data_IF_693384701088
#
_entry.id   IF_693384701088
#
_cell.length_a   1.000
_cell.length_b   1.000
_cell.length_c   1.000
_cell.angle_alpha   90.00
_cell.angle_beta   90.00
_cell.angle_gamma   90.00
#
_symmetry.space_group_name_H-M   'P 1'
#
loop_
_entity.id
_entity.type
_entity.pdbx_description
1 polymer ?
#
# COMPACT_ATOMS: atom_id res chain seq x y z
N UNK A 1 -16.01 28.19 18.00
CA UNK A 1 -16.92 27.59 16.62
C UNK A 1 -16.56 25.86 16.12
N UNK A 2 -16.92 24.88 16.78
CA UNK A 2 -16.83 23.80 16.29
C UNK A 2 -17.39 23.62 15.25
N UNK A 3 -16.96 23.39 14.00
CA UNK A 3 -17.37 23.16 12.60
C UNK A 3 -17.79 21.26 12.97
N UNK A 4 -18.92 21.23 13.36
CA UNK A 4 -20.04 19.79 12.72
C UNK A 4 -19.66 19.78 11.43
N UNK A 5 -18.63 19.22 10.83
CA UNK A 5 -18.89 18.66 9.77
C UNK A 5 -19.32 17.55 9.25
N UNK A 6 -20.49 17.51 8.73
CA UNK A 6 -21.94 17.17 8.34
C UNK A 6 -21.11 15.38 7.77
N UNK A 7 -21.30 14.15 8.43
CA UNK A 7 -20.68 13.10 7.84
C UNK A 7 -20.60 12.54 6.82
N UNK A 8 -20.05 12.73 6.04
CA UNK A 8 -19.48 12.90 4.27
C UNK A 8 -19.85 11.00 4.31
N UNK A 9 -21.20 10.87 3.85
CA UNK A 9 -21.44 9.45 3.52
C UNK A 9 -20.39 8.61 2.83
N UNK A 10 -20.00 7.99 3.32
CA UNK A 10 -19.66 6.51 2.21
C UNK A 10 -20.20 6.48 0.78
N UNK A 11 -19.81 6.43 -0.73
CA UNK A 11 -20.38 5.61 -1.70
C UNK A 11 -20.06 4.49 -1.47
N UNK A 12 -21.56 3.69 -1.92
CA UNK A 12 -21.37 2.19 -1.93
C UNK A 12 -21.97 1.75 -3.35
N UNK A 13 -21.48 1.03 -3.80
CA UNK A 13 -21.70 -0.09 -5.11
C UNK A 13 -22.42 -1.13 -5.13
N UNK A 14 -23.57 -1.46 -5.62
CA UNK A 14 -24.34 -2.79 -5.34
C UNK A 14 -23.92 -3.77 -6.64
N UNK A 15 -23.71 -3.14 -7.42
CA UNK A 15 -23.36 -4.20 -8.47
C UNK A 15 -22.12 -3.61 -9.25
N UNK A 16 -21.09 -4.22 -8.69
CA UNK A 16 -19.25 -4.33 -9.23
C UNK A 16 -18.91 -6.10 -10.26
N UNK A 17 -19.69 -5.36 -11.55
CA UNK A 17 -18.73 -6.45 -11.87
C UNK A 17 -17.67 -6.47 -12.86
N UNK A 18 -17.16 -5.51 -12.65
CA UNK A 18 -15.43 -5.72 -13.10
C UNK A 18 -14.62 -5.55 -11.91
N UNK A 19 -14.05 -6.40 -11.55
CA UNK A 19 -12.37 -7.36 -10.56
C UNK A 19 -12.05 -5.94 -10.62
N UNK A 20 -11.97 -5.17 -11.48
CA UNK A 20 -10.60 -3.99 -11.59
C UNK A 20 -11.29 -2.81 -10.95
N UNK A 21 -12.63 -3.10 -11.05
CA UNK A 21 -13.10 -1.61 -10.03
C UNK A 21 -13.40 -2.62 -8.16
N UNK A 22 -13.81 -3.60 -8.07
CA UNK A 22 -13.82 -4.15 -7.02
C UNK A 22 -12.28 -3.96 -6.23
N UNK A 23 -11.24 -4.47 -6.86
CA UNK A 23 -9.93 -3.69 -6.24
C UNK A 23 -10.11 -2.23 -6.01
N UNK A 24 -10.08 -1.21 -6.71
CA UNK A 24 -9.69 0.14 -6.80
C UNK A 24 -10.96 0.62 -5.72
N UNK A 25 -12.08 -0.41 -5.49
CA UNK A 25 -12.88 0.08 -4.55
C UNK A 25 -12.71 -0.19 -3.06
N UNK A 26 -11.84 -1.67 -3.21
CA UNK A 26 -11.58 -2.22 -1.80
C UNK A 26 -10.54 -0.97 -1.80
N UNK A 27 -9.61 -0.37 -2.53
CA UNK A 27 -8.20 0.56 -1.92
C UNK A 27 -9.34 2.06 -1.59
N UNK A 28 -10.03 2.10 -2.13
CA UNK A 28 -11.10 3.53 -2.00
C UNK A 28 -11.28 3.29 -0.09
N UNK A 29 -12.02 2.48 -0.03
CA UNK A 29 -12.63 1.85 1.12
C UNK A 29 -11.07 1.98 2.49
N UNK A 30 -10.44 1.39 2.31
CA UNK A 30 -9.22 1.52 3.40
C UNK A 30 -8.89 3.13 3.34
N UNK A 31 -8.71 3.92 2.19
CA UNK A 31 -8.35 4.99 2.93
C UNK A 31 -9.17 5.69 2.89
N UNK A 32 -10.33 5.51 3.00
CA UNK A 32 -12.01 6.21 3.42
C UNK A 32 -11.59 6.27 5.07
N UNK A 33 -11.58 4.79 5.35
CA UNK A 33 -11.17 4.57 6.63
C UNK A 33 -10.29 4.88 7.63
N UNK A 34 -9.30 5.24 6.67
CA UNK A 34 -7.73 6.21 7.41
C UNK A 34 -8.36 7.42 7.59
N UNK A 35 -8.76 8.10 6.63
CA UNK A 35 -9.24 9.49 6.57
C UNK A 35 -10.38 10.14 7.41
N UNK A 36 -9.66 11.00 8.11
CA UNK A 36 -10.08 11.60 9.31
C UNK A 36 -10.99 13.32 9.40
N UNK A 37 -10.56 13.38 8.34
CA UNK A 37 -11.03 15.39 7.62
C UNK A 37 -11.97 15.04 6.43
N UNK A 38 -13.28 15.41 6.75
CA UNK A 38 -14.15 15.68 5.65
C UNK A 38 -14.34 15.87 4.61
N UNK A 39 -13.01 17.08 4.28
CA UNK A 39 -12.55 17.43 2.77
C UNK A 39 -11.71 16.21 2.28
N UNK A 40 -11.04 15.65 2.73
CA UNK A 40 -10.29 14.36 2.20
C UNK A 40 -11.56 13.47 1.62
N UNK A 41 -12.36 12.96 2.66
CA UNK A 41 -13.51 12.00 2.41
C UNK A 41 -14.27 12.25 1.34
N UNK A 42 -14.33 14.19 1.21
CA UNK A 42 -14.95 14.69 -0.38
C UNK A 42 -14.19 14.60 -2.07
N UNK A 43 -13.01 14.68 -1.74
CA UNK A 43 -11.70 13.94 -2.60
C UNK A 43 -11.87 12.93 -2.78
N UNK A 44 -12.08 11.48 -1.97
CA UNK A 44 -12.05 10.23 -2.24
C UNK A 44 -13.08 9.72 -3.48
N UNK A 45 -14.54 10.23 -2.52
CA UNK A 45 -15.73 10.04 -3.23
C UNK A 45 -15.61 10.48 -4.45
N UNK A 46 -15.11 11.79 -4.96
CA UNK A 46 -14.88 12.48 -6.47
C UNK A 46 -14.47 11.55 -7.10
N UNK A 47 -13.35 10.87 -6.69
CA UNK A 47 -11.96 10.06 -7.17
C UNK A 47 -13.18 9.04 -7.64
N UNK A 48 -13.38 8.33 -7.02
CA UNK A 48 -13.70 6.62 -7.26
C UNK A 48 -15.10 6.91 -8.22
N UNK A 49 -15.72 7.78 -7.83
CA UNK A 49 -17.06 8.18 -9.14
C UNK A 49 -16.75 8.88 -10.45
N UNK A 50 -15.51 9.46 -10.49
CA UNK A 50 -14.39 9.82 -11.70
C UNK A 50 -14.43 8.44 -12.38
N UNK A 51 -13.88 7.50 -11.68
CA UNK A 51 -13.61 6.28 -12.09
C UNK A 51 -14.24 5.37 -12.78
N UNK A 52 -15.67 5.44 -11.94
CA UNK A 52 -17.45 4.75 -12.22
C UNK A 52 -17.37 5.03 -13.74
N UNK A 53 -17.14 6.51 -13.56
CA UNK A 53 -18.09 7.36 -14.78
C UNK A 53 -16.96 6.69 -16.03
N UNK A 54 -15.56 6.07 -16.00
CA UNK A 54 -14.37 5.90 -16.74
C UNK A 54 -14.15 7.43 -17.48
N UNK A 55 -13.94 8.22 -16.74
CA UNK A 55 -13.35 9.55 -16.67
C UNK A 55 -12.06 9.73 -16.51
N UNK A 56 -11.26 8.66 -15.55
CA UNK A 56 -9.88 8.67 -15.18
C UNK A 56 -9.86 7.46 -15.34
N UNK A 57 -8.18 7.58 -15.56
CA UNK A 57 -7.99 5.59 -15.61
C UNK A 57 -7.48 4.66 -14.52
N UNK A 58 -7.26 3.56 -14.42
CA UNK A 58 -6.64 3.01 -13.52
C UNK A 58 -5.23 3.61 -12.70
N UNK A 59 -4.47 3.72 -13.37
CA UNK A 59 -3.00 3.77 -13.02
C UNK A 59 -3.34 5.36 -12.36
N UNK A 60 -4.35 6.53 -12.80
CA UNK A 60 -4.37 7.64 -12.58
C UNK A 60 -4.58 7.27 -10.92
N UNK A 61 -5.66 6.91 -11.07
CA UNK A 61 -6.86 6.90 -9.93
C UNK A 61 -5.53 6.32 -8.75
N UNK A 62 -5.05 5.15 -8.78
CA UNK A 62 -4.17 4.73 -7.69
C UNK A 62 -2.85 5.27 -7.62
N UNK A 63 -2.49 6.54 -8.52
CA UNK A 63 -1.94 7.87 -8.67
C UNK A 63 -2.04 8.75 -7.51
N UNK A 64 -3.26 9.04 -7.83
CA UNK A 64 -4.36 9.92 -6.94
C UNK A 64 -4.83 9.55 -5.45
N UNK A 65 -4.93 8.16 -5.48
CA UNK A 65 -5.67 7.39 -4.11
C UNK A 65 -4.22 7.45 -3.35
N UNK A 66 -3.20 7.45 -3.45
CA UNK A 66 -1.65 7.15 -3.07
C UNK A 66 -1.49 7.82 -1.99
N UNK A 67 -2.21 9.57 -2.28
CA UNK A 67 -1.80 10.62 -1.39
C UNK A 67 -2.54 10.41 -0.28
N UNK A 68 -3.80 9.60 0.19
CA UNK A 68 -4.49 9.44 0.95
C UNK A 68 -4.52 8.30 1.69
N UNK A 69 -3.51 6.98 1.48
CA UNK A 69 -2.88 6.08 1.89
C UNK A 69 -2.15 6.83 3.03
N UNK A 70 -2.07 7.02 4.10
CA UNK A 70 -1.18 7.83 5.39
C UNK A 70 -0.31 6.92 5.46
N UNK A 71 0.35 5.67 4.81
CA UNK A 71 1.54 4.59 5.82
C UNK A 71 3.07 5.94 5.06
N UNK A 72 4.06 5.31 5.75
CA UNK A 72 4.89 5.89 5.80
C UNK A 72 6.05 5.86 4.40
N UNK A 73 5.90 6.36 3.48
CA UNK A 73 6.05 5.87 2.59
C UNK A 73 4.98 6.50 1.02
N UNK A 74 5.26 7.81 0.95
CA UNK A 74 5.27 8.60 -0.07
C UNK A 74 6.62 8.39 -0.53
N UNK A 75 6.39 7.65 -2.19
CA UNK A 75 7.44 6.84 -2.60
C UNK A 75 7.76 5.95 -2.27
N UNK A 76 7.03 4.77 -1.02
CA UNK A 76 7.68 3.41 -1.36
C UNK A 76 7.38 3.11 -2.67
N UNK A 77 8.86 3.46 -3.44
CA UNK A 77 9.25 2.34 -4.15
C UNK A 77 9.09 0.75 -3.80
N UNK A 78 8.89 -0.20 -4.49
CA UNK A 78 8.46 -1.23 -3.85
C UNK A 78 10.35 -1.39 -3.29
N UNK A 79 10.39 -1.77 -2.36
CA UNK A 79 11.62 -1.91 -1.47
C UNK A 79 11.98 -3.18 -1.48
N UNK A 80 12.72 -3.59 -3.03
CA UNK A 80 13.42 -4.77 -3.89
C UNK A 80 13.88 -5.36 -2.79
N UNK A 81 13.90 -6.02 -1.62
CA UNK A 81 14.78 -6.55 -0.79
C UNK A 81 15.01 -7.90 -2.12
N UNK A 82 16.43 -7.26 -2.36
CA UNK A 82 17.38 -8.01 -3.32
C UNK A 82 17.73 -9.01 -2.31
N UNK A 83 17.64 -10.18 -2.67
CA UNK A 83 17.83 -11.59 -2.13
C UNK A 83 19.95 -11.42 -1.93
N UNK A 84 20.47 -11.32 -1.57
CA UNK A 84 21.61 -11.19 -1.88
C UNK A 84 22.38 -12.94 -0.96
N UNK A 85 22.74 -13.57 -1.79
CA UNK A 85 23.39 -14.87 -1.90
C UNK A 85 24.72 -14.64 -1.54
N UNK A 86 25.13 -15.94 -0.36
CA UNK A 86 26.76 -16.22 -0.40
C UNK A 86 27.45 -16.60 -1.71
N UNK A 87 28.80 -16.58 -1.82
CA UNK A 87 29.59 -17.59 -2.73
C UNK A 87 29.66 -18.63 -1.99
N UNK A 88 29.60 -19.85 -3.10
CA UNK A 88 29.99 -21.13 -2.35
C UNK A 88 31.39 -21.38 -1.66
N UNK A 89 32.56 -20.60 -2.04
CA UNK A 89 34.10 -20.96 -1.53
C UNK A 89 33.65 -19.91 -0.10
N UNK A 90 32.83 -18.73 0.20
CA UNK A 90 33.08 -18.03 1.46
C UNK A 90 31.93 -18.70 2.55
N UNK A 91 30.92 -19.47 2.11
CA UNK A 91 30.00 -20.50 3.19
C UNK A 91 31.23 -21.28 3.54
N UNK A 92 31.74 -22.21 2.81
CA UNK A 92 33.09 -23.37 3.15
C UNK A 92 33.93 -23.30 4.19
N UNK A 93 34.66 -21.78 3.53
CA UNK A 93 35.58 -20.98 4.65
C UNK A 93 34.75 -21.23 6.18
N UNK A 94 33.36 -20.04 6.09
CA UNK A 94 33.27 -19.74 7.01
C UNK A 94 32.68 -21.62 8.30
N UNK A 95 31.98 -22.03 7.42
CA UNK A 95 32.05 -23.46 8.44
C UNK A 95 33.18 -24.37 8.58
N UNK A 96 34.19 -24.19 7.75
CA UNK A 96 35.45 -24.73 8.19
C UNK A 96 36.05 -24.04 9.72
N UNK A 97 36.00 -22.68 9.60
CA UNK A 97 36.41 -21.56 10.94
C UNK A 97 35.49 -22.00 12.18
N UNK A 98 33.99 -22.50 12.27
CA UNK A 98 33.19 -23.02 12.45
C UNK A 98 33.75 -24.18 13.60
N UNK A 99 33.42 -24.62 12.56
CA UNK A 99 34.37 -26.28 12.69
C UNK A 99 35.49 -26.37 13.65
N UNK A 100 36.72 -25.43 13.23
CA UNK A 100 37.42 -25.48 14.18
C UNK A 100 37.28 -24.88 15.64
N UNK A 101 36.71 -23.26 15.44
CA UNK A 101 36.46 -23.03 16.50
C UNK A 101 35.52 -23.92 17.58
N UNK A 102 34.94 -24.74 17.26
CA UNK A 102 33.89 -25.82 18.54
C UNK A 102 34.83 -26.81 18.67
N UNK A 103 36.07 -27.04 17.81
CA UNK A 103 36.86 -27.96 18.20
C UNK A 103 37.68 -27.43 19.59
N UNK A 104 38.11 -26.12 19.69
CA UNK A 104 38.95 -25.25 20.32
C UNK A 104 38.54 -24.85 21.38
N UNK A 105 37.19 -24.50 21.34
CA UNK A 105 36.53 -24.07 22.41
C UNK A 105 36.61 -25.13 23.79
N UNK A 106 37.59 -24.83 24.50
CA UNK A 106 37.05 -25.23 25.87
C UNK A 106 36.37 -24.21 26.78
#
# INVERSE_FOLDING_TARGET
MTMEEEPVSKITFEQIADFKFTAAYEAYSKAWDEEHRSEGRRRLNDLISRLFNKEISYPRFYGELSQFLGGPGRGREFRRVRIQGQRKRDYKRQEQKRARLKRHKR
#
